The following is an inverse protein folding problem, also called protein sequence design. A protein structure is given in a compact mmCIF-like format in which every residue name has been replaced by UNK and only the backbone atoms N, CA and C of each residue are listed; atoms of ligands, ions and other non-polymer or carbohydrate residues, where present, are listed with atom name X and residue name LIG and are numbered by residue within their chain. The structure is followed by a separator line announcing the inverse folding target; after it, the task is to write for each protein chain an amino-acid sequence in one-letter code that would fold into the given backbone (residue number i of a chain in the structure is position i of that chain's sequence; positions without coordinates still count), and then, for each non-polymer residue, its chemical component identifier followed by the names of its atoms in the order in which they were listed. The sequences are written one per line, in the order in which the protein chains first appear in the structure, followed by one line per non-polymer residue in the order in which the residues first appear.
data_IF_039562865714
#
_entry.id   IF_039562865714
#
_cell.length_a   1.000
_cell.length_b   1.000
_cell.length_c   1.000
_cell.angle_alpha   90.00
_cell.angle_beta   90.00
_cell.angle_gamma   90.00
#
_symmetry.space_group_name_H-M   'P 1'
#
loop_
_entity.id
_entity.type
_entity.pdbx_description
1 polymer ?
#
# COMPACT_ATOMS: atom_id res chain seq x y z
N UNK A 1 44.02 20.58 -3.06
CA UNK A 1 43.15 19.40 -2.36
C UNK A 1 41.83 19.85 -1.80
N UNK A 2 41.69 21.01 -0.68
CA UNK A 2 40.46 21.30 0.05
C UNK A 2 39.60 21.39 -1.28
N UNK A 3 39.52 22.13 -2.41
CA UNK A 3 38.27 22.12 -3.42
C UNK A 3 37.86 20.81 -4.00
N UNK A 4 39.17 19.91 -4.08
CA UNK A 4 38.58 18.81 -4.60
C UNK A 4 38.15 18.01 -3.85
N UNK A 5 38.68 17.63 -2.33
CA UNK A 5 37.79 17.30 -1.69
C UNK A 5 36.60 17.71 -1.61
N UNK A 6 36.33 18.95 -1.46
CA UNK A 6 34.68 19.42 -1.66
C UNK A 6 33.64 18.88 -2.63
N UNK A 7 34.02 18.81 -3.70
CA UNK A 7 33.52 18.85 -5.27
C UNK A 7 33.13 16.99 -4.61
N UNK A 8 34.21 16.49 -4.53
CA UNK A 8 33.92 14.69 -4.21
C UNK A 8 32.50 14.62 -3.48
N UNK A 9 33.00 15.76 -2.12
CA UNK A 9 31.80 15.21 -0.98
C UNK A 9 30.68 15.71 -1.82
N UNK A 10 30.31 16.82 -2.65
CA UNK A 10 28.90 17.29 -3.01
C UNK A 10 28.25 16.47 -3.76
N UNK A 11 29.17 16.06 -4.28
CA UNK A 11 28.96 14.67 -5.81
C UNK A 11 28.23 13.51 -4.92
N UNK A 12 28.96 12.73 -4.15
CA UNK A 12 28.55 11.54 -3.23
C UNK A 12 26.93 12.06 -2.82
N UNK A 13 27.10 13.47 -1.94
CA UNK A 13 25.98 13.56 -1.10
C UNK A 13 24.57 13.87 -2.57
N UNK A 14 25.09 13.89 -3.72
CA UNK A 14 24.62 14.64 -4.78
C UNK A 14 23.02 13.06 -5.15
N UNK A 15 23.56 11.59 -4.90
CA UNK A 15 22.97 10.74 -5.19
C UNK A 15 22.20 10.42 -4.15
N UNK A 16 20.54 10.14 -5.10
CA UNK A 16 19.03 9.99 -4.53
C UNK A 16 18.82 8.54 -3.87
N UNK A 17 18.58 8.52 -2.50
CA UNK A 17 17.97 7.38 -2.49
C UNK A 17 16.96 6.94 -2.57
N UNK A 18 16.36 5.97 -3.36
CA UNK A 18 14.81 5.38 -3.47
C UNK A 18 14.27 4.62 -2.82
N UNK A 19 13.23 4.85 -1.56
CA UNK A 19 12.91 4.09 -0.59
C UNK A 19 11.45 3.16 -2.02
N UNK A 20 11.57 1.81 -2.11
CA UNK A 20 10.53 0.63 -2.89
C UNK A 20 9.26 0.54 -1.96
N UNK A 21 9.42 0.37 -0.98
CA UNK A 21 8.70 -0.33 0.01
C UNK A 21 7.88 0.75 0.46
N UNK A 22 6.63 -0.15 1.70
CA UNK A 22 6.40 1.03 2.32
C UNK A 22 4.62 0.31 2.45
N UNK A 23 3.80 1.44 3.38
CA UNK A 23 2.72 0.98 3.39
C UNK A 23 1.72 2.27 3.01
N UNK A 24 0.85 2.25 2.21
CA UNK A 24 0.42 3.78 1.12
C UNK A 24 -0.97 3.85 1.66
N UNK A 25 -1.06 4.97 2.07
CA UNK A 25 -2.53 5.42 2.45
C UNK A 25 -4.13 5.36 0.93
N UNK A 26 -4.32 4.09 1.07
CA UNK A 26 -5.52 4.23 -0.03
C UNK A 26 -5.89 5.17 -0.48
N UNK A 27 -6.38 6.32 -0.07
CA UNK A 27 -6.65 7.19 -0.73
C UNK A 27 -5.92 8.23 -1.42
N UNK A 28 -4.16 7.79 -1.59
CA UNK A 28 -3.06 8.12 -2.00
C UNK A 28 -2.82 7.93 -3.14
N UNK A 29 -3.32 6.18 -3.60
CA UNK A 29 -2.72 5.44 -4.87
C UNK A 29 -2.97 6.10 -6.12
N UNK A 30 -2.83 7.49 -6.45
CA UNK A 30 -2.67 7.68 -7.87
C UNK A 30 -1.27 7.86 -7.93
N UNK A 31 -0.35 8.10 -6.58
CA UNK A 31 0.55 8.35 -6.74
C UNK A 31 1.88 7.06 -7.01
N UNK A 32 0.95 5.60 -6.93
CA UNK A 32 1.33 4.58 -6.76
C UNK A 32 0.98 3.59 -7.70
N UNK A 33 -0.04 4.06 -8.49
CA UNK A 33 -0.90 2.69 -9.39
C UNK A 33 -0.03 2.39 -10.70
N UNK A 34 0.18 3.84 -11.19
CA UNK A 34 1.22 3.49 -12.49
C UNK A 34 2.47 2.58 -11.89
N UNK A 35 3.11 2.26 -10.49
CA UNK A 35 3.83 1.44 -10.58
C UNK A 35 3.26 -0.07 -9.99
N UNK A 36 2.28 -0.41 -9.68
CA UNK A 36 1.45 -1.23 -9.39
C UNK A 36 1.38 -2.35 -10.78
N UNK A 37 0.43 -1.23 -11.75
CA UNK A 37 0.64 -1.87 -13.03
C UNK A 37 1.80 -1.85 -14.22
N UNK A 38 2.91 -1.65 -13.67
CA UNK A 38 4.38 -2.06 -14.08
C UNK A 38 4.61 -3.34 -13.48
N UNK A 39 4.16 -3.61 -12.19
CA UNK A 39 4.24 -4.60 -11.58
C UNK A 39 3.19 -5.66 -11.79
N UNK A 40 2.38 -5.59 -13.23
CA UNK A 40 1.21 -6.71 -13.35
C UNK A 40 -0.19 -6.06 -12.60
N UNK A 41 0.06 -5.61 -11.57
CA UNK A 41 -1.43 -4.92 -11.00
C UNK A 41 -2.41 -5.05 -12.27
N UNK A 42 -3.95 -5.24 -12.68
CA UNK A 42 -4.50 -4.91 -13.63
C UNK A 42 -5.53 -4.11 -12.98
N UNK A 43 -6.19 -3.73 -12.10
CA UNK A 43 -6.79 -2.89 -11.63
C UNK A 43 -6.60 -1.08 -11.60
N UNK A 44 -7.32 -0.54 -11.38
CA UNK A 44 -7.05 1.17 -11.37
C UNK A 44 -7.04 1.33 -10.12
N UNK A 45 -6.75 2.70 -9.93
CA UNK A 45 -6.61 2.96 -8.31
C UNK A 45 -8.30 3.23 -7.44
N UNK A 46 -9.02 3.56 -8.52
CA UNK A 46 -10.47 3.79 -7.97
C UNK A 46 -10.81 2.51 -7.89
N UNK A 47 -10.89 1.14 -8.57
CA UNK A 47 -11.12 -0.12 -8.40
C UNK A 47 -10.50 -0.32 -6.67
N UNK A 48 -9.56 -0.47 -6.09
CA UNK A 48 -8.76 -0.17 -5.10
C UNK A 48 -9.57 0.42 -4.17
N UNK A 49 -9.93 1.37 -3.79
CA UNK A 49 -10.31 2.67 -3.34
C UNK A 49 -10.91 3.70 -4.18
N UNK A 50 -12.26 3.85 -3.55
CA UNK A 50 -13.19 4.91 -4.12
C UNK A 50 -14.12 5.71 -3.12
N UNK A 51 -14.59 6.85 -2.87
CA UNK A 51 -15.71 7.40 -2.29
C UNK A 51 -16.98 7.59 -2.95
N UNK A 52 -16.93 7.42 -3.89
CA UNK A 52 -18.21 7.96 -5.27
C UNK A 52 -19.06 6.03 -4.99
N UNK A 53 -17.98 5.13 -5.69
CA UNK A 53 -18.56 4.01 -6.08
C UNK A 53 -18.04 2.73 -4.94
N UNK A 54 -18.71 1.69 -5.16
CA UNK A 54 -18.55 0.50 -4.58
C UNK A 54 -16.53 -0.05 -5.29
N UNK A 55 -16.10 -0.27 -4.24
CA UNK A 55 -14.70 -0.03 -4.25
C UNK A 55 -14.09 -1.53 -3.71
N UNK A 56 -12.87 -2.40 -3.75
CA UNK A 56 -12.13 -3.33 -3.15
C UNK A 56 -11.84 -2.99 -1.61
N UNK A 57 -11.75 -1.76 -1.04
CA UNK A 57 -11.89 -1.28 0.36
C UNK A 57 -13.10 -1.77 1.30
N UNK A 58 -14.07 -1.70 0.42
CA UNK A 58 -15.91 -1.97 1.04
C UNK A 58 -15.83 -3.34 1.71
N UNK A 59 -14.55 -4.42 1.06
CA UNK A 59 -14.96 -5.96 1.51
C UNK A 59 -13.63 -5.98 2.40
N UNK A 60 -12.75 -5.02 2.58
CA UNK A 60 -11.90 -5.22 3.91
C UNK A 60 -12.25 -4.76 5.03
N UNK A 61 -11.91 -5.64 5.85
CA UNK A 61 -12.65 -4.86 7.43
C UNK A 61 -11.50 -5.01 8.64
N UNK A 62 -11.85 -4.37 9.17
CA UNK A 62 -11.07 -4.46 10.99
C UNK A 62 -11.51 -5.11 11.22
N UNK A 63 -10.75 -6.40 11.60
CA UNK A 63 -11.28 -7.76 12.73
C UNK A 63 -10.73 -7.53 13.91
N UNK A 64 -12.07 -7.21 14.67
CA UNK A 64 -11.49 -7.28 16.28
C UNK A 64 -10.54 -6.19 16.89
N UNK A 65 -10.30 -5.39 15.83
CA UNK A 65 -9.23 -4.02 16.48
C UNK A 65 -7.76 -4.08 15.93
N UNK A 66 -7.30 -5.25 15.64
CA UNK A 66 -6.37 -6.04 15.61
C UNK A 66 -5.64 -6.32 14.70
N UNK A 67 -6.90 -7.36 13.51
CA UNK A 67 -6.49 -8.20 12.47
C UNK A 67 -7.34 -7.20 11.50
N UNK A 68 -7.29 -7.67 10.39
CA UNK A 68 -7.66 -7.76 9.05
C UNK A 68 -8.43 -9.00 8.68
N UNK A 69 -9.85 -8.81 8.03
CA UNK A 69 -10.46 -9.85 7.41
C UNK A 69 -11.00 -9.12 6.77
N UNK A 70 -11.63 -9.85 5.94
CA UNK A 70 -12.30 -10.27 4.23
C UNK A 70 -13.66 -10.47 3.93
N UNK A 71 -14.31 -9.70 3.48
CA UNK A 71 -16.17 -10.37 2.77
C UNK A 71 -15.85 -11.27 1.56
N UNK A 72 -15.98 -12.33 1.87
CA UNK A 72 -16.27 -13.13 0.09
C UNK A 72 -17.31 -14.01 -0.22
N UNK A 73 -18.53 -13.56 0.34
CA UNK A 73 -19.98 -13.66 0.19
C UNK A 73 -20.80 -12.25 0.35
N UNK A 74 -21.52 -12.08 -0.57
CA UNK A 74 -23.05 -11.21 -0.50
C UNK A 74 -24.25 -11.43 0.65
N UNK A 75 -23.59 -12.53 1.41
CA UNK A 75 -24.35 -12.74 2.40
C UNK A 75 -23.73 -12.57 4.44
N UNK A 76 -22.10 -11.84 3.84
CA UNK A 76 -21.41 -11.65 4.70
C UNK A 76 -20.60 -12.40 5.50
N UNK A 77 -20.17 -13.64 5.12
CA UNK A 77 -18.98 -14.49 4.92
C UNK A 77 -17.94 -13.60 5.17
N UNK A 78 -17.41 -13.55 6.34
CA UNK A 78 -15.68 -13.05 6.60
C UNK A 78 -14.85 -14.06 6.43
N UNK A 79 -13.31 -13.85 6.05
CA UNK A 79 -12.05 -15.18 6.31
C UNK A 79 -11.10 -13.77 7.01
N UNK A 80 -10.17 -14.43 7.30
CA UNK A 80 -9.50 -13.71 8.47
C UNK A 80 -8.67 -15.15 8.98
N UNK A 81 -7.35 -14.66 9.79
CA UNK A 81 -7.04 -15.80 10.15
C UNK A 81 -7.16 -16.55 11.30
N UNK A 82 -7.09 -17.88 11.42
CA UNK A 82 -7.09 -19.07 12.67
C UNK A 82 -6.99 -18.27 13.70
N UNK A 83 -5.86 -17.73 14.16
CA UNK A 83 -5.61 -16.74 15.44
C UNK A 83 -5.88 -15.74 15.63
N UNK A 84 -6.80 -15.06 14.87
CA UNK A 84 -7.29 -13.70 14.50
C UNK A 84 -8.50 -14.12 15.45
N UNK A 85 -9.25 -14.92 14.79
CA UNK A 85 -10.92 -15.55 15.41
C UNK A 85 -10.69 -16.43 16.53
N UNK A 86 -9.77 -16.85 17.01
CA UNK A 86 -9.37 -17.39 18.20
C UNK A 86 -9.95 -17.15 19.87
N UNK A 87 -10.54 -17.67 20.49
CA UNK A 87 -11.62 -17.02 21.69
C UNK A 87 -12.51 -16.08 21.49
N UNK A 88 -13.24 -16.48 20.06
CA UNK A 88 -14.21 -16.11 20.07
C UNK A 88 -15.65 -16.86 20.01
#
# INVERSE_FOLDING_TARGET
MKKIVTIVTILVFSVQLAAKEGMWIPMLLNNNIAEMQAMGCELSAEDIYSVNHSSLKDAIVSFGGFCTGEFISSKGLVLTNHHCGYGQ
#
